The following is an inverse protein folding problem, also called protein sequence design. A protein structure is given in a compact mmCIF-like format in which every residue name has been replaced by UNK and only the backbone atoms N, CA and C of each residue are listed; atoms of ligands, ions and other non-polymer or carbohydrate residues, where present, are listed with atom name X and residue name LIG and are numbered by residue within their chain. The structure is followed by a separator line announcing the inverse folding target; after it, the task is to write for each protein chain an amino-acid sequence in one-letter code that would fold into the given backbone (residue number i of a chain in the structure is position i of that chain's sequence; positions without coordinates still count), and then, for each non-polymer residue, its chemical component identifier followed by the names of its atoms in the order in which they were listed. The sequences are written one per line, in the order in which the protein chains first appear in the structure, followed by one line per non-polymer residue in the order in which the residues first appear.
data_IF_509562530784
#
_entry.id   IF_509562530784
#
_cell.length_a   1.000
_cell.length_b   1.000
_cell.length_c   1.000
_cell.angle_alpha   90.00
_cell.angle_beta   90.00
_cell.angle_gamma   90.00
#
_symmetry.space_group_name_H-M   'P 1'
#
loop_
_entity.id
_entity.type
_entity.pdbx_description
1 polymer ?
#
# COMPACT_ATOMS: atom_id res chain seq x y z
N UNK A 1 16.17 -34.39 29.54
CA UNK A 1 17.22 -33.27 29.23
C UNK A 1 16.62 -32.40 29.02
N UNK A 2 16.06 -31.39 29.74
CA UNK A 2 15.54 -30.03 30.26
C UNK A 2 16.32 -29.27 29.10
N UNK A 3 15.95 -28.41 28.43
CA UNK A 3 16.19 -27.47 27.61
C UNK A 3 16.55 -26.04 28.55
N UNK A 4 17.70 -25.91 28.68
CA UNK A 4 18.04 -24.83 29.84
C UNK A 4 18.06 -23.71 29.48
N UNK A 5 17.33 -22.82 30.48
CA UNK A 5 16.10 -21.23 30.36
C UNK A 5 17.59 -20.09 29.83
N UNK A 6 18.84 -20.49 29.82
CA UNK A 6 19.70 -20.15 28.76
C UNK A 6 19.33 -19.79 27.34
N UNK A 7 18.91 -20.82 26.70
CA UNK A 7 19.00 -21.25 25.69
C UNK A 7 17.28 -20.51 24.78
N UNK A 8 16.37 -20.36 25.85
CA UNK A 8 15.55 -19.29 25.52
C UNK A 8 15.66 -18.09 25.20
N UNK A 9 16.48 -17.78 26.37
CA UNK A 9 16.65 -16.34 26.85
C UNK A 9 17.88 -15.98 25.17
N UNK A 10 18.53 -16.86 24.80
CA UNK A 10 19.45 -16.22 23.79
C UNK A 10 18.77 -16.56 22.58
N UNK A 11 17.74 -17.44 21.91
CA UNK A 11 16.89 -17.31 21.27
C UNK A 11 16.22 -16.43 21.13
N UNK A 12 15.38 -15.90 22.63
CA UNK A 12 14.53 -14.72 22.71
C UNK A 12 16.20 -13.16 22.30
N UNK A 13 16.20 -13.50 22.43
CA UNK A 13 17.44 -11.64 22.13
C UNK A 13 17.98 -12.33 21.07
N UNK A 14 18.00 -13.07 19.98
CA UNK A 14 18.50 -13.27 18.56
C UNK A 14 17.30 -12.71 17.43
N UNK A 15 16.40 -13.32 18.08
CA UNK A 15 14.82 -12.81 17.79
C UNK A 15 14.90 -11.57 17.72
N UNK A 16 14.99 -10.73 19.17
CA UNK A 16 14.45 -9.55 18.90
C UNK A 16 15.93 -8.41 18.12
N UNK A 17 16.68 -9.16 18.45
CA UNK A 17 17.88 -8.43 17.48
C UNK A 17 17.47 -8.50 16.07
N UNK A 18 16.98 -9.81 15.35
CA UNK A 18 16.64 -9.75 14.52
C UNK A 18 15.54 -8.79 14.08
N UNK A 19 14.54 -9.44 14.78
CA UNK A 19 13.62 -8.31 14.42
C UNK A 19 13.54 -6.59 14.44
N UNK A 20 14.45 -6.15 15.55
CA UNK A 20 14.46 -4.75 15.33
C UNK A 20 15.96 -4.36 14.71
N UNK A 21 16.36 -5.07 13.89
CA UNK A 21 17.44 -4.63 12.65
C UNK A 21 16.49 -4.77 11.46
N UNK A 22 15.59 -5.87 11.42
CA UNK A 22 14.05 -6.36 10.12
C UNK A 22 13.29 -4.74 10.27
N UNK A 23 13.06 -4.35 11.55
CA UNK A 23 11.92 -3.23 11.30
C UNK A 23 12.33 -1.80 10.87
N UNK A 24 13.95 -1.54 11.69
CA UNK A 24 14.28 -0.61 10.85
C UNK A 24 15.20 -0.52 9.15
N UNK A 25 15.49 -2.01 9.50
CA UNK A 25 16.00 -2.32 7.61
C UNK A 25 14.86 -1.89 6.54
N UNK A 26 13.57 -2.25 7.17
CA UNK A 26 12.70 -2.09 6.20
C UNK A 26 12.00 -0.88 6.24
N UNK A 27 12.05 0.23 7.38
CA UNK A 27 12.11 1.43 7.46
C UNK A 27 12.31 1.79 6.66
N UNK A 28 14.04 1.86 6.82
CA UNK A 28 14.66 2.59 5.38
C UNK A 28 14.42 2.08 4.18
N UNK A 29 14.22 1.16 4.05
CA UNK A 29 14.16 0.81 2.18
C UNK A 29 12.72 1.31 1.74
N UNK A 30 11.46 1.63 2.82
CA UNK A 30 10.37 1.90 2.75
C UNK A 30 10.44 3.90 2.10
N UNK A 31 11.67 4.10 2.97
CA UNK A 31 11.94 6.12 2.60
C UNK A 31 12.49 6.12 1.23
N UNK A 32 13.65 5.20 1.14
CA UNK A 32 14.45 5.46 -0.17
C UNK A 32 13.96 4.91 -0.82
N UNK A 33 12.71 3.68 -1.31
CA UNK A 33 11.82 3.32 -2.85
C UNK A 33 10.61 4.45 -2.57
N UNK A 34 9.89 5.18 -1.50
CA UNK A 34 8.51 5.57 -1.87
C UNK A 34 8.88 7.18 -2.05
N UNK A 35 9.79 7.44 -1.71
CA UNK A 35 10.49 9.47 -2.27
C UNK A 35 9.87 9.49 -3.28
N UNK A 36 8.95 10.49 -3.98
CA UNK A 36 9.00 10.67 -5.46
C UNK A 36 9.50 11.15 -6.12
N UNK A 37 10.45 11.26 -5.94
CA UNK A 37 11.72 11.57 -7.03
C UNK A 37 12.39 10.38 -7.55
N UNK A 38 12.57 10.51 -8.89
CA UNK A 38 13.50 9.55 -9.84
C UNK A 38 14.72 9.53 -9.48
N UNK A 39 15.08 11.09 -10.34
CA UNK A 39 16.32 11.51 -9.87
C UNK A 39 17.47 10.42 -9.05
N UNK A 40 17.14 10.12 -8.09
CA UNK A 40 17.76 9.85 -6.97
C UNK A 40 18.05 8.40 -7.45
N UNK A 41 16.90 7.50 -7.99
CA UNK A 41 17.20 5.90 -7.89
C UNK A 41 18.29 5.45 -7.49
N UNK A 42 19.42 5.65 -8.23
CA UNK A 42 20.79 5.14 -8.08
C UNK A 42 21.81 5.69 -6.98
N UNK A 43 20.98 6.68 -6.86
CA UNK A 43 21.62 7.44 -5.56
C UNK A 43 21.25 6.11 -4.06
N UNK A 44 20.17 6.21 -4.53
CA UNK A 44 19.51 5.44 -3.71
C UNK A 44 20.05 4.08 -3.18
N UNK A 45 20.32 3.63 -4.57
CA UNK A 45 20.35 2.16 -4.28
C UNK A 45 22.06 1.93 -3.90
N UNK A 46 22.88 3.21 -3.63
CA UNK A 46 24.56 3.32 -3.03
C UNK A 46 24.04 3.34 -1.92
N UNK A 47 23.55 3.88 -1.36
CA UNK A 47 23.08 4.38 -0.07
C UNK A 47 22.17 2.92 1.09
N UNK A 48 21.78 2.25 -0.05
CA UNK A 48 21.49 1.16 0.20
C UNK A 48 22.16 -0.23 0.51
N UNK A 49 23.46 0.36 -0.48
CA UNK A 49 24.57 -0.85 -0.27
C UNK A 49 24.82 -1.41 1.09
N UNK A 50 25.53 -0.43 2.14
CA UNK A 50 25.92 -0.37 3.32
C UNK A 50 25.43 -1.57 4.70
N UNK A 51 23.82 -1.19 4.08
CA UNK A 51 22.83 -2.28 4.72
C UNK A 51 22.86 -3.74 4.43
N UNK A 52 22.70 -3.98 2.65
CA UNK A 52 22.92 -5.47 2.09
C UNK A 52 23.82 -5.74 2.63
N UNK A 53 24.87 -5.37 2.76
CA UNK A 53 26.46 -5.88 3.30
C UNK A 53 26.80 -6.82 4.47
N UNK A 54 25.49 -6.36 5.55
CA UNK A 54 25.38 -6.99 6.34
C UNK A 54 24.22 -8.42 6.23
N UNK A 55 23.67 -8.30 4.94
CA UNK A 55 22.75 -9.54 4.75
C UNK A 55 23.66 -10.54 3.87
N UNK A 56 24.55 -11.06 3.59
CA UNK A 56 25.03 -11.41 1.96
C UNK A 56 24.19 -12.06 1.22
N UNK A 57 23.53 -13.27 2.01
CA UNK A 57 22.49 -14.14 1.54
C UNK A 57 20.99 -13.11 0.51
N UNK A 58 20.85 -12.28 1.10
CA UNK A 58 20.17 -11.36 1.14
C UNK A 58 20.18 -10.55 -0.03
N UNK A 59 21.31 -9.47 -0.15
CA UNK A 59 22.30 -8.72 -1.23
C UNK A 59 22.16 -9.52 -2.27
N UNK A 60 22.38 -10.83 -2.34
CA UNK A 60 22.57 -11.68 -3.85
C UNK A 60 21.24 -11.99 -4.43
N UNK A 61 20.30 -11.78 -3.52
CA UNK A 61 18.84 -12.08 -3.45
C UNK A 61 18.54 -10.84 -4.52
N UNK A 62 18.61 -9.65 -3.47
CA UNK A 62 18.33 -8.25 -3.93
C UNK A 62 18.97 -7.76 -5.59
N UNK A 63 20.55 -8.05 -5.46
CA UNK A 63 20.94 -7.32 -7.21
C UNK A 63 20.46 -8.77 -8.33
N UNK A 64 19.75 -9.84 -7.73
CA UNK A 64 19.25 -10.65 -8.71
C UNK A 64 18.21 -10.40 -9.30
N UNK A 65 17.58 -10.20 -8.36
CA UNK A 65 15.36 -10.71 -8.48
C UNK A 65 15.14 -9.29 -8.46
N UNK A 66 15.50 -8.84 -7.07
CA UNK A 66 14.20 -7.47 -6.33
C UNK A 66 15.13 -6.25 -7.72
N UNK A 67 16.44 -6.00 -7.82
CA UNK A 67 17.14 -4.64 -8.48
C UNK A 67 16.08 -4.85 -9.29
N UNK A 68 16.70 -6.04 -10.21
CA UNK A 68 16.39 -5.92 -11.56
C UNK A 68 14.53 -5.45 -12.14
N UNK A 69 13.58 -6.35 -10.91
CA UNK A 69 12.04 -6.03 -11.69
C UNK A 69 11.93 -4.39 -10.59
N UNK A 70 12.46 -4.40 -9.88
CA UNK A 70 12.35 -2.35 -9.49
C UNK A 70 12.60 -1.59 -10.81
N UNK A 71 13.89 -1.91 -11.12
CA UNK A 71 13.91 -1.14 -12.78
C UNK A 71 13.34 -1.18 -13.59
N UNK A 72 12.92 -2.72 -13.75
CA UNK A 72 12.53 -2.88 -14.95
C UNK A 72 10.84 -2.60 -15.13
N UNK A 73 10.36 -2.61 -13.80
CA UNK A 73 9.13 -1.94 -13.78
C UNK A 73 8.42 -1.23 -13.17
N UNK A 74 9.43 -0.44 -11.68
CA UNK A 74 8.82 0.85 -11.49
C UNK A 74 9.56 2.00 -12.16
N UNK A 75 11.06 1.72 -12.26
CA UNK A 75 11.42 3.38 -12.68
C UNK A 75 11.48 3.49 -14.10
N UNK A 76 11.54 2.32 -14.80
CA UNK A 76 12.00 2.81 -16.65
C UNK A 76 10.52 3.07 -16.51
N UNK A 77 9.08 2.30 -16.27
CA UNK A 77 7.58 2.95 -16.43
C UNK A 77 7.56 4.47 -16.30
N UNK A 78 8.24 4.45 -14.96
CA UNK A 78 8.14 6.76 -14.42
C UNK A 78 8.69 7.00 -15.35
N UNK A 79 10.09 7.14 -15.54
CA UNK A 79 11.16 7.67 -16.29
C UNK A 79 10.84 7.78 -17.79
N UNK A 80 9.42 6.64 -18.74
CA UNK A 80 9.58 6.63 -19.87
C UNK A 80 8.08 7.09 -20.20
N UNK A 81 7.79 7.33 -19.26
CA UNK A 81 6.19 7.55 -19.08
C UNK A 81 5.07 6.45 -19.23
N UNK A 82 5.26 5.81 -19.86
CA UNK A 82 4.99 4.22 -20.09
C UNK A 82 4.54 2.92 -19.55
N UNK A 83 3.77 2.48 -19.69
CA UNK A 83 3.83 1.09 -18.59
C UNK A 83 3.20 0.45 -19.37
N UNK A 84 4.47 -0.97 -19.90
CA UNK A 84 4.52 -1.11 -21.25
C UNK A 84 3.53 -2.59 -20.28
N UNK A 85 4.00 -3.33 -19.27
CA UNK A 85 3.57 -4.59 -18.66
C UNK A 85 2.66 -4.14 -17.36
N UNK A 86 1.32 -3.81 -16.93
CA UNK A 86 0.82 -3.63 -15.83
C UNK A 86 1.22 -4.79 -14.75
N UNK A 87 2.19 -4.38 -13.85
CA UNK A 87 2.69 -5.70 -12.49
C UNK A 87 1.42 -5.41 -11.78
N UNK A 88 0.45 -6.36 -12.18
CA UNK A 88 -0.17 -7.09 -11.14
C UNK A 88 0.12 -7.59 -10.58
N UNK A 89 0.09 -7.00 -8.76
CA UNK A 89 -0.13 -7.05 -7.36
C UNK A 89 0.11 -8.68 -6.67
N UNK A 90 0.13 -9.75 -7.35
CA UNK A 90 -0.14 -10.93 -6.64
C UNK A 90 1.03 -11.47 -5.84
N UNK A 91 1.90 -10.89 -5.92
CA UNK A 91 3.46 -10.30 -5.19
C UNK A 91 2.93 -10.31 -3.81
N UNK A 92 2.42 -8.42 -4.13
CA UNK A 92 2.08 -7.82 -3.00
C UNK A 92 0.93 -8.53 -1.96
N UNK A 93 0.34 -9.13 -2.52
CA UNK A 93 -0.79 -10.43 -1.89
C UNK A 93 0.22 -11.37 -0.85
N UNK A 94 1.61 -12.08 -1.62
CA UNK A 94 1.71 -12.87 -1.16
C UNK A 94 2.37 -12.56 -0.04
N UNK A 95 3.47 -11.53 -0.12
CA UNK A 95 4.16 -10.74 1.09
C UNK A 95 3.14 -10.70 1.92
N UNK A 96 2.13 -9.86 1.79
CA UNK A 96 1.08 -9.03 2.39
C UNK A 96 0.50 -10.50 3.60
N UNK A 97 0.49 -11.60 2.57
CA UNK A 97 0.11 -13.17 3.12
C UNK A 97 1.39 -13.58 4.68
N UNK A 98 2.37 -13.34 4.09
CA UNK A 98 3.58 -14.10 4.71
C UNK A 98 3.98 -12.74 5.83
N UNK A 99 3.28 -11.43 5.37
CA UNK A 99 3.77 -10.47 6.62
C UNK A 99 2.53 -10.48 7.72
N UNK A 100 1.41 -10.74 7.42
CA UNK A 100 -0.11 -10.92 7.93
C UNK A 100 0.58 -11.91 9.03
N UNK A 101 1.39 -13.27 8.51
CA UNK A 101 1.37 -14.51 9.11
C UNK A 101 2.31 -14.03 10.47
N UNK A 102 3.64 -13.38 9.92
CA UNK A 102 4.54 -13.16 10.72
C UNK A 102 4.68 -12.18 11.36
N UNK A 103 3.78 -11.28 11.64
CA UNK A 103 3.77 -10.12 12.72
C UNK A 103 2.36 -10.32 13.40
N UNK A 104 1.95 -11.95 13.76
CA UNK A 104 0.91 -12.49 14.40
C UNK A 104 0.31 -11.32 14.53
N UNK A 105 -0.64 -11.29 13.29
CA UNK A 105 -2.18 -10.50 13.04
C UNK A 105 -3.15 -11.25 14.10
N UNK A 106 -2.95 -11.02 15.25
CA UNK A 106 -3.51 -11.70 15.78
C UNK A 106 -4.85 -11.39 16.09
N UNK A 107 -5.79 -11.63 16.97
CA UNK A 107 -7.08 -11.22 16.67
C UNK A 107 -7.45 -9.97 17.81
N UNK A 108 -6.28 -9.35 18.55
CA UNK A 108 -6.74 -8.72 19.11
C UNK A 108 -6.48 -7.29 18.47
N UNK A 109 -6.23 -7.38 17.11
CA UNK A 109 -6.38 -5.65 16.58
C UNK A 109 -7.55 -5.66 15.94
N UNK A 110 -9.01 -6.53 16.17
CA UNK A 110 -9.78 -6.43 15.52
C UNK A 110 -10.79 -5.08 16.23
N UNK A 111 -10.71 -4.68 17.31
CA UNK A 111 -11.62 -3.13 17.78
C UNK A 111 -10.43 -2.01 17.52
N UNK A 112 -9.26 -1.88 16.89
CA UNK A 112 -8.47 -1.28 16.94
C UNK A 112 -8.61 -0.88 15.28
N UNK A 113 -9.21 -1.89 14.66
CA UNK A 113 -9.32 -1.61 13.09
C UNK A 113 -10.73 -1.29 13.30
N UNK A 114 -12.00 -1.30 13.63
CA UNK A 114 -13.36 -0.94 14.16
C UNK A 114 -12.67 0.68 14.65
N UNK A 115 -12.06 1.16 15.49
CA UNK A 115 -11.57 2.51 15.43
C UNK A 115 -11.12 3.08 14.68
N UNK A 116 -9.78 2.34 13.37
CA UNK A 116 -9.79 3.06 12.19
C UNK A 116 -10.75 3.40 11.71
N UNK A 117 -11.45 2.28 11.25
CA UNK A 117 -12.77 2.26 10.45
C UNK A 117 -13.31 3.24 10.86
N UNK A 118 -13.76 3.38 11.91
CA UNK A 118 -14.66 4.56 12.41
C UNK A 118 -14.43 5.95 12.18
N UNK A 119 -13.06 6.10 12.04
CA UNK A 119 -12.54 7.24 11.88
C UNK A 119 -12.07 7.87 10.71
N UNK A 120 -11.80 6.99 9.79
CA UNK A 120 -11.70 7.06 8.45
C UNK A 120 -13.71 7.79 7.53
N UNK A 121 -14.15 6.63 8.01
CA UNK A 121 -15.97 7.10 8.37
C UNK A 121 -16.21 8.36 8.77
N UNK A 122 -15.67 8.96 9.51
CA UNK A 122 -16.23 10.10 10.66
C UNK A 122 -15.28 11.36 9.60
N UNK A 123 -13.78 11.08 8.96
CA UNK A 123 -13.25 11.49 8.21
C UNK A 123 -14.10 12.05 7.02
N UNK A 124 -14.69 11.46 6.26
CA UNK A 124 -15.42 10.96 4.75
C UNK A 124 -16.59 11.99 5.01
N UNK A 125 -17.13 11.61 6.34
CA UNK A 125 -18.39 12.34 6.37
C UNK A 125 -18.05 13.62 6.54
N UNK A 126 -17.06 14.25 7.60
CA UNK A 126 -16.53 15.88 7.47
C UNK A 126 -16.33 16.02 6.19
N UNK A 127 -15.03 15.42 5.36
CA UNK A 127 -14.83 15.79 4.04
C UNK A 127 -16.51 16.10 3.07
N UNK A 128 -17.28 15.41 3.44
CA UNK A 128 -18.45 15.41 2.36
C UNK A 128 -19.25 16.73 2.70
N UNK A 129 -19.15 16.82 4.49
CA UNK A 129 -20.29 18.45 4.79
C UNK A 129 -19.82 19.30 4.16
N UNK A 130 -18.08 19.58 4.07
CA UNK A 130 -17.15 20.74 3.83
C UNK A 130 -17.30 21.02 2.22
N UNK A 131 -17.59 19.76 1.28
CA UNK A 131 -18.13 19.98 -0.15
C UNK A 131 -19.38 20.69 -0.33
N UNK A 132 -20.41 19.99 0.58
CA UNK A 132 -21.64 20.61 0.57
C UNK A 132 -21.83 22.01 0.76
N UNK A 133 -20.82 23.00 1.17
CA UNK A 133 -20.47 24.05 1.51
C UNK A 133 -19.82 24.65 1.00
N UNK A 134 -19.02 24.00 -0.03
CA UNK A 134 -18.16 24.51 -0.86
C UNK A 134 -17.11 25.12 -0.14
N UNK A 135 -16.12 24.55 1.12
CA UNK A 135 -15.16 24.42 1.94
C UNK A 135 -14.06 23.73 1.77
N UNK A 136 -12.90 24.35 1.55
CA UNK A 136 -11.60 23.66 1.06
C UNK A 136 -11.54 23.10 -0.07
N UNK A 137 -10.35 22.17 -0.46
CA UNK A 137 -10.67 21.82 -1.55
C UNK A 137 -11.21 20.23 -2.02
N UNK A 138 -12.59 20.29 -1.59
CA UNK A 138 -13.37 19.39 -1.56
C UNK A 138 -14.58 19.81 -2.48
N UNK A 139 -14.80 19.04 -3.71
CA UNK A 139 -15.82 19.49 -5.04
C UNK A 139 -16.62 18.56 -4.88
N UNK A 140 -18.20 18.66 -4.69
CA UNK A 140 -18.73 17.73 -5.58
C UNK A 140 -18.67 17.70 -6.74
N UNK A 141 -19.33 16.78 -7.54
CA UNK A 141 -19.56 16.12 -8.81
C UNK A 141 -20.62 17.38 -9.37
N UNK A 142 -20.51 17.83 -10.43
CA UNK A 142 -21.28 18.81 -11.44
C UNK A 142 -22.64 18.16 -11.57
N UNK A 143 -22.86 16.46 -11.54
CA UNK A 143 -23.94 16.04 -12.05
C UNK A 143 -24.53 16.09 -10.21
N UNK A 144 -24.00 16.21 -9.11
CA UNK A 144 -24.75 16.62 -7.56
C UNK A 144 -24.69 17.84 -6.96
N UNK A 145 -24.19 18.88 -7.95
CA UNK A 145 -24.06 20.64 -7.66
C UNK A 145 -25.45 21.28 -7.10
N UNK A 146 -26.61 20.50 -7.60
CA UNK A 146 -27.76 21.13 -6.88
C UNK A 146 -28.29 20.62 -5.50
N UNK A 147 -27.20 19.56 -4.84
CA UNK A 147 -27.15 19.50 -3.15
C UNK A 147 -26.06 20.29 -2.73
N UNK A 148 -25.51 21.00 -3.19
CA UNK A 148 -24.62 21.73 -2.70
C UNK A 148 -24.88 23.67 -1.83
N UNK A 149 -24.97 23.70 -1.02
CA UNK A 149 -25.32 24.78 -0.52
C UNK A 149 -24.48 26.61 0.03
N UNK A 150 -24.65 27.52 0.05
CA UNK A 150 -23.92 28.65 0.21
C UNK A 150 -23.69 28.20 1.87
N UNK A 151 -22.27 28.67 1.92
CA UNK A 151 -21.30 29.01 3.77
C UNK A 151 -22.75 29.54 4.67
N UNK A 152 -23.29 30.65 3.69
CA UNK A 152 -24.44 31.38 5.06
C UNK A 152 -25.91 30.78 5.08
N UNK A 153 -26.10 30.12 4.28
CA UNK A 153 -27.04 28.94 4.33
C UNK A 153 -26.58 27.63 5.27
N UNK A 154 -25.55 26.78 5.42
CA UNK A 154 -25.24 26.24 5.82
C UNK A 154 -25.00 26.36 7.61
N UNK A 155 -24.73 27.33 7.92
CA UNK A 155 -24.22 28.28 9.52
C UNK A 155 -25.95 28.29 10.05
N UNK A 156 -26.61 29.08 9.39
CA UNK A 156 -28.28 29.32 9.49
C UNK A 156 -28.57 28.00 9.84
N UNK A 157 -28.56 26.52 9.26
CA UNK A 157 -29.08 25.65 9.62
C UNK A 157 -28.60 24.95 10.89
N UNK A 158 -29.92 24.32 11.60
CA UNK A 158 -29.64 23.61 12.64
C UNK A 158 -28.96 22.40 12.55
N UNK A 159 -28.72 21.93 13.80
CA UNK A 159 -27.92 20.55 13.65
C UNK A 159 -28.78 19.54 13.06
N UNK A 160 -29.86 19.08 13.11
CA UNK A 160 -30.75 18.26 12.51
C UNK A 160 -31.08 18.58 11.01
N UNK A 161 -30.88 19.61 10.80
CA UNK A 161 -31.12 19.67 9.13
C UNK A 161 -30.27 19.89 7.97
N UNK A 162 -28.70 20.19 9.06
CA UNK A 162 -27.26 19.92 7.98
C UNK A 162 -27.56 18.17 8.17
N UNK A 163 -28.13 17.36 9.15
CA UNK A 163 -28.13 15.38 8.94
C UNK A 163 -28.64 15.40 8.10
N UNK A 164 -30.50 16.13 7.96
CA UNK A 164 -31.15 15.59 7.09
C UNK A 164 -30.52 16.07 5.39
N UNK A 165 -30.28 16.72 5.46
CA UNK A 165 -29.31 17.59 3.98
C UNK A 165 -28.05 16.49 3.34
N UNK A 166 -27.25 16.17 4.70
CA UNK A 166 -26.27 15.15 4.24
C UNK A 166 -26.83 14.20 3.93
N UNK A 167 -27.91 13.37 4.34
CA UNK A 167 -28.73 12.18 4.27
C UNK A 167 -29.57 12.16 3.19
N UNK A 168 -29.76 13.47 2.63
CA UNK A 168 -30.86 13.52 1.32
C UNK A 168 -29.64 13.53 0.40
N UNK A 169 -28.71 13.50 0.34
CA UNK A 169 -27.25 13.66 -0.54
C UNK A 169 -26.84 12.15 -0.62
N UNK A 170 -26.67 11.36 0.99
CA UNK A 170 -25.93 10.09 0.35
C UNK A 170 -26.88 9.12 -0.09
N UNK A 171 -28.39 9.43 -0.49
CA UNK A 171 -29.70 8.55 -0.66
C UNK A 171 -29.58 9.30 -2.39
N UNK A 172 -29.18 10.72 -3.09
CA UNK A 172 -29.35 10.32 -4.32
C UNK A 172 -28.38 10.02 -5.01
N UNK A 173 -29.67 9.08 -5.78
CA UNK A 173 -28.61 8.36 -6.81
C UNK A 173 -27.78 9.12 -8.04
N UNK A 174 -26.65 8.61 -7.79
CA UNK A 174 -25.91 9.18 -8.98
C UNK A 174 -26.92 9.15 -10.50
N UNK A 175 -26.60 10.05 -11.76
CA UNK A 175 -27.36 9.82 -13.07
C UNK A 175 -26.80 9.06 -13.80
N UNK A 176 -27.45 7.94 -14.08
CA UNK A 176 -27.23 6.60 -15.14
C UNK A 176 -26.29 7.12 -15.54
N UNK A 177 -25.00 6.32 -15.85
CA UNK A 177 -23.50 6.63 -16.77
C UNK A 177 -24.14 6.51 -17.75
N UNK A 178 -24.97 6.76 -18.26
CA UNK A 178 -25.13 6.68 -20.10
C UNK A 178 -24.96 7.80 -20.45
N UNK A 179 -25.18 9.08 -19.55
CA UNK A 179 -25.83 10.32 -19.85
C UNK A 179 -24.23 11.34 -20.26
N UNK A 180 -23.34 11.10 -19.93
CA UNK A 180 -21.84 11.19 -20.61
C UNK A 180 -21.04 10.14 -20.44
N UNK A 181 -20.12 9.54 -21.16
CA UNK A 181 -19.02 8.87 -21.32
C UNK A 181 -17.98 10.60 -20.96
N UNK A 182 -18.20 11.28 -19.32
CA UNK A 182 -17.30 11.97 -19.19
C UNK A 182 -16.46 11.07 -17.97
N UNK A 183 -15.20 11.05 -18.21
CA UNK A 183 -13.84 10.39 -17.70
C UNK A 183 -14.48 11.13 -16.47
N UNK A 184 -14.89 10.57 -15.36
CA UNK A 184 -14.64 11.26 -13.86
C UNK A 184 -14.30 10.16 -13.01
N UNK A 185 -13.09 10.11 -13.06
CA UNK A 185 -12.37 9.77 -11.70
C UNK A 185 -11.16 11.10 -11.79
N UNK A 186 -11.84 12.14 -11.42
CA UNK A 186 -10.26 13.32 -10.94
C UNK A 186 -10.36 13.19 -8.96
N UNK A 187 -9.76 12.83 -8.64
CA UNK A 187 -9.23 13.16 -6.92
C UNK A 187 -8.24 14.46 -8.04
N UNK A 188 -8.20 15.69 -7.38
CA UNK A 188 -7.26 16.22 -8.41
C UNK A 188 -5.49 15.63 -7.80
N UNK A 189 -5.77 15.11 -7.58
CA UNK A 189 -3.91 14.37 -7.22
C UNK A 189 -3.95 12.83 -7.74
N UNK A 190 -3.38 12.63 -8.88
CA UNK A 190 -1.97 11.52 -9.23
C UNK A 190 -3.13 10.34 -9.10
N UNK A 191 -4.40 9.87 -9.56
CA UNK A 191 -4.61 8.70 -10.20
C UNK A 191 -4.42 8.19 -11.49
N UNK A 192 -3.12 7.27 -11.15
CA UNK A 192 -2.55 6.37 -12.12
C UNK A 192 -3.80 6.15 -13.17
N UNK A 193 -3.58 6.14 -14.50
CA UNK A 193 -4.46 5.30 -15.40
C UNK A 193 -3.92 4.33 -15.54
N UNK A 194 -4.65 2.70 -15.00
CA UNK A 194 -4.32 1.27 -15.31
C UNK A 194 -4.80 1.22 -16.42
N UNK A 195 -4.19 0.82 -17.83
CA UNK A 195 -4.56 -0.11 -18.83
C UNK A 195 -5.53 -1.12 -18.64
N UNK A 196 -6.56 -1.64 -19.17
CA UNK A 196 -7.32 -2.18 -19.26
C UNK A 196 -5.99 -3.91 -20.05
N UNK A 197 -6.06 -4.64 -19.20
CA UNK A 197 -5.05 -5.47 -19.45
C UNK A 197 -4.96 -6.17 -20.07
N UNK A 198 -4.50 -5.95 -21.69
CA UNK A 198 -4.50 -6.34 -22.81
C UNK A 198 -3.45 -7.68 -22.53
N UNK A 199 -4.62 -9.02 -22.72
CA UNK A 199 -4.07 -10.21 -22.75
C UNK A 199 -3.11 -10.89 -22.57
N UNK A 200 -1.85 -10.44 -21.63
CA UNK A 200 -0.47 -10.94 -21.42
C UNK A 200 -0.05 -10.43 -20.06
N UNK A 201 -1.10 -10.57 -19.40
CA UNK A 201 -0.89 -10.76 -17.57
C UNK A 201 0.90 -11.60 -17.69
N UNK A 202 1.87 -10.84 -17.04
CA UNK A 202 2.88 -11.83 -16.45
C UNK A 202 2.80 -12.51 -15.34
N UNK A 203 2.89 -13.45 -16.07
CA UNK A 203 3.18 -14.77 -15.40
C UNK A 203 4.40 -14.80 -13.92
N UNK A 204 3.52 -15.56 -13.11
CA UNK A 204 4.68 -15.53 -11.95
C UNK A 204 5.99 -16.33 -12.17
N UNK A 205 6.91 -15.77 -11.26
CA UNK A 205 8.28 -16.77 -11.07
C UNK A 205 8.26 -18.13 -10.71
N UNK A 206 7.70 -18.19 -9.77
CA UNK A 206 7.02 -19.56 -9.36
C UNK A 206 6.01 -20.30 -10.60
N UNK A 207 5.29 -19.58 -11.39
CA UNK A 207 4.81 -20.56 -11.87
C UNK A 207 5.69 -20.80 -13.61
N UNK A 208 6.60 -20.47 -13.43
CA UNK A 208 7.65 -21.00 -14.38
C UNK A 208 8.82 -21.98 -13.85
N UNK A 209 8.12 -23.41 -13.58
CA UNK A 209 8.74 -23.91 -12.93
C UNK A 209 9.42 -24.20 -11.71
N UNK A 210 8.71 -24.79 -10.94
CA UNK A 210 9.02 -25.86 -9.40
C UNK A 210 10.24 -26.09 -9.37
N UNK A 211 11.74 -25.46 -9.90
CA UNK A 211 12.90 -25.18 -9.97
C UNK A 211 13.35 -24.31 -8.55
N UNK A 212 12.88 -22.94 -8.35
CA UNK A 212 12.77 -22.10 -7.74
C UNK A 212 12.26 -22.22 -5.82
N UNK A 213 11.40 -23.46 -5.80
CA UNK A 213 11.20 -23.38 -4.62
C UNK A 213 12.14 -24.09 -3.97
N UNK A 214 12.88 -25.17 -5.02
CA UNK A 214 14.15 -26.21 -3.96
C UNK A 214 15.13 -25.59 -3.40
N UNK A 215 15.58 -23.94 -4.20
CA UNK A 215 16.49 -23.54 -3.53
C UNK A 215 15.81 -22.58 -2.36
N UNK A 216 14.77 -22.48 -2.18
CA UNK A 216 14.29 -21.49 -0.58
C UNK A 216 14.11 -22.69 0.37
N UNK A 217 13.51 -23.64 0.48
CA UNK A 217 14.25 -24.79 0.81
C UNK A 217 15.35 -25.24 1.67
N UNK A 218 16.59 -25.37 0.61
CA UNK A 218 17.86 -25.36 0.84
C UNK A 218 17.85 -24.50 2.01
N UNK A 219 18.04 -23.47 1.35
CA UNK A 219 18.09 -22.21 2.75
C UNK A 219 17.89 -22.31 3.58
N UNK A 220 16.51 -22.54 3.72
CA UNK A 220 15.92 -22.60 5.55
C UNK A 220 16.23 -23.92 5.85
N UNK A 221 16.52 -25.02 5.56
CA UNK A 221 17.07 -26.17 6.09
C UNK A 221 18.20 -25.75 6.63
N UNK A 222 19.07 -25.72 5.69
CA UNK A 222 21.03 -25.08 6.04
C UNK A 222 20.86 -24.06 7.25
N UNK A 223 20.04 -23.61 7.77
CA UNK A 223 19.62 -22.67 8.63
C UNK A 223 19.41 -22.87 10.38
N UNK A 224 18.37 -24.06 9.56
CA UNK A 224 17.96 -24.59 10.74
C UNK A 224 19.30 -25.94 11.64
N UNK A 225 19.68 -26.43 10.45
CA UNK A 225 20.38 -27.56 11.17
C UNK A 225 22.47 -26.92 11.69
N UNK A 226 22.46 -25.33 12.02
CA UNK A 226 23.38 -24.76 12.63
C UNK A 226 23.06 -24.24 13.92
#
# INVERSE_FOLDING_TARGET
MTISDDIYKKMGQVYMNVKAYSESFLEKMMEYFFSADDTEFDYRCMNLEPYLEQLPIFKSYWQRFVLCKIKTYVFRPLRDGVISEPWTNNNSESMNHKLKAAVSWDRNKFPELIEVIGTIYKNQILFLRCALFSKGDWRIAPSMEHHVITQLVWHGMSQMEKDRHVHKFMMAKPPPATATKSKYFSASNIAFKCPKASGNVGKKPYQRNDQHLNVLRHIVNDQLEK
#
